data_IF_576844938326
#
_entry.id   IF_576844938326
#
_cell.length_a   1.000
_cell.length_b   1.000
_cell.length_c   1.000
_cell.angle_alpha   90.00
_cell.angle_beta   90.00
_cell.angle_gamma   90.00
#
_symmetry.space_group_name_H-M   'P 1'
#
loop_
_entity.id
_entity.type
_entity.pdbx_description
1 polymer ?
#
# COMPACT_ATOMS: atom_id res chain seq x y z
N UNK A 1 27.88 -7.15 30.92
CA UNK A 1 27.10 -7.64 29.72
C UNK A 1 25.91 -6.64 29.81
N UNK A 2 25.65 -6.17 28.91
CA UNK A 2 24.41 -5.12 28.55
C UNK A 2 22.98 -5.74 28.80
N UNK A 3 22.16 -5.07 29.23
CA UNK A 3 20.58 -5.53 29.51
C UNK A 3 19.81 -5.74 28.20
N UNK A 4 19.14 -7.27 28.49
CA UNK A 4 18.72 -7.50 27.12
C UNK A 4 17.88 -6.66 26.20
N UNK A 5 17.91 -6.85 25.01
CA UNK A 5 16.36 -6.19 24.39
C UNK A 5 15.64 -6.53 24.74
N UNK A 6 15.45 -7.92 25.25
CA UNK A 6 14.02 -8.63 26.12
C UNK A 6 13.24 -7.66 27.30
N UNK A 7 14.83 -7.87 27.79
CA UNK A 7 14.29 -6.59 29.59
C UNK A 7 14.18 -5.45 29.16
N UNK A 8 14.67 -4.63 28.14
CA UNK A 8 14.29 -3.44 27.97
C UNK A 8 12.57 -3.25 27.38
N UNK A 9 12.45 -3.66 26.29
CA UNK A 9 11.23 -3.89 25.70
C UNK A 9 9.94 -4.66 26.85
N UNK A 10 10.46 -5.31 27.62
CA UNK A 10 9.39 -6.21 28.56
C UNK A 10 9.28 -4.32 30.15
N UNK A 11 10.18 -4.11 30.49
CA UNK A 11 10.49 -2.91 31.12
C UNK A 11 9.26 -1.88 30.58
N UNK A 12 9.78 -1.22 29.41
CA UNK A 12 8.89 -0.32 28.88
C UNK A 12 7.73 -0.60 28.60
N UNK A 13 7.09 -1.37 27.73
CA UNK A 13 6.05 -2.36 27.98
C UNK A 13 5.20 -1.88 29.12
N UNK A 14 5.55 -2.73 29.96
CA UNK A 14 4.84 -2.30 31.70
C UNK A 14 4.96 -0.93 31.68
N UNK A 15 5.65 0.43 31.71
CA UNK A 15 5.79 1.59 32.34
C UNK A 15 4.41 1.98 31.04
N UNK A 16 4.67 1.41 29.61
CA UNK A 16 3.30 2.25 29.19
C UNK A 16 2.04 1.62 28.72
N UNK A 17 1.83 0.92 29.69
CA UNK A 17 0.54 -0.30 30.06
C UNK A 17 0.38 -1.11 28.58
N UNK A 18 1.49 -1.16 27.88
CA UNK A 18 1.09 -2.09 26.82
C UNK A 18 1.92 -3.47 26.19
N UNK A 19 0.98 -4.30 25.98
CA UNK A 19 2.00 -5.45 25.96
C UNK A 19 3.02 -5.48 25.34
N UNK A 20 4.19 -6.83 25.77
CA UNK A 20 5.35 -6.93 25.70
C UNK A 20 5.17 -6.78 23.97
N UNK A 21 4.63 -8.05 23.34
CA UNK A 21 4.89 -8.26 22.24
C UNK A 21 4.21 -6.44 21.10
N UNK A 22 3.35 -6.48 21.60
CA UNK A 22 2.63 -5.01 20.52
C UNK A 22 4.32 -3.78 20.65
N UNK A 23 5.30 -3.95 21.32
CA UNK A 23 6.01 -3.05 21.92
C UNK A 23 6.83 -3.61 20.48
N UNK A 24 6.91 -4.52 21.22
CA UNK A 24 8.51 -5.37 20.24
C UNK A 24 8.27 -5.37 18.86
N UNK A 25 6.79 -5.65 18.30
CA UNK A 25 6.36 -5.34 17.04
C UNK A 25 6.94 -3.80 16.47
N UNK A 26 6.08 -3.10 17.37
CA UNK A 26 6.35 -1.75 16.53
C UNK A 26 7.73 -1.00 16.82
N UNK A 27 8.83 -2.03 17.68
CA UNK A 27 10.24 -1.29 17.62
C UNK A 27 10.64 -2.25 15.98
N UNK A 28 10.32 -3.26 16.05
CA UNK A 28 10.93 -4.16 14.89
C UNK A 28 10.34 -3.31 12.94
N UNK A 29 9.30 -2.98 13.52
CA UNK A 29 8.44 -1.85 12.16
C UNK A 29 9.17 -1.20 12.32
N UNK A 30 9.45 0.06 12.97
CA UNK A 30 10.45 1.20 13.72
C UNK A 30 11.69 1.38 12.35
N UNK A 31 12.62 -0.21 12.64
CA UNK A 31 13.80 -0.35 12.52
C UNK A 31 13.74 -0.33 11.03
N UNK A 32 12.47 -1.49 10.55
CA UNK A 32 12.08 -1.61 8.85
C UNK A 32 11.81 -0.58 8.57
N UNK A 33 11.49 0.78 9.21
CA UNK A 33 11.15 1.87 8.72
C UNK A 33 11.66 2.93 8.03
N UNK A 34 13.05 2.46 9.29
CA UNK A 34 14.69 2.86 9.02
C UNK A 34 15.66 2.41 8.00
N UNK A 35 14.92 1.74 7.50
CA UNK A 35 15.80 0.48 6.67
C UNK A 35 17.14 0.22 7.69
N UNK A 36 16.96 -0.11 8.62
CA UNK A 36 17.91 -0.61 9.69
C UNK A 36 17.98 -2.47 9.71
N UNK A 37 16.36 -2.91 9.12
CA UNK A 37 16.58 -4.43 9.10
C UNK A 37 15.23 -4.34 7.92
N UNK A 38 15.58 -5.98 7.20
CA UNK A 38 15.04 -6.03 6.05
C UNK A 38 13.06 -6.25 6.12
N UNK A 39 12.40 -5.91 5.24
CA UNK A 39 11.29 -6.23 5.81
C UNK A 39 10.53 -4.79 4.92
N UNK A 40 8.85 -4.87 4.45
CA UNK A 40 8.20 -3.89 3.93
C UNK A 40 8.04 -2.23 5.04
N UNK A 41 8.22 -1.76 4.51
CA UNK A 41 7.81 -0.18 5.25
C UNK A 41 6.45 0.07 5.11
N UNK A 42 6.52 1.29 5.85
CA UNK A 42 4.66 1.78 5.84
C UNK A 42 4.64 2.42 4.85
N UNK A 43 5.63 2.92 4.47
CA UNK A 43 5.63 3.81 2.88
C UNK A 43 5.40 2.89 1.96
N UNK A 44 6.65 1.99 1.92
CA UNK A 44 6.49 0.87 0.47
C UNK A 44 5.03 0.53 0.45
N UNK A 45 4.12 -0.29 1.95
CA UNK A 45 2.78 -0.44 1.83
C UNK A 45 2.07 0.85 1.48
N UNK A 46 2.24 2.19 1.74
CA UNK A 46 1.45 2.64 1.54
C UNK A 46 1.01 2.93 0.07
N UNK A 47 2.74 3.36 -0.72
CA UNK A 47 2.83 3.42 -2.46
C UNK A 47 2.15 2.16 -2.87
N UNK A 48 1.96 1.30 -2.62
CA UNK A 48 1.85 -0.05 -3.57
C UNK A 48 -0.11 0.03 -3.29
N UNK A 49 -0.99 0.87 -2.37
CA UNK A 49 -2.30 0.71 -2.13
C UNK A 49 -2.39 2.11 -2.91
N UNK A 50 -1.83 3.15 -3.05
CA UNK A 50 -1.60 4.37 -3.71
C UNK A 50 -1.81 3.69 -5.27
N UNK A 51 -0.91 2.80 -5.38
CA UNK A 51 -0.53 2.55 -7.37
C UNK A 51 -1.94 1.63 -7.23
N UNK A 52 -2.40 0.60 -6.61
CA UNK A 52 -3.15 -0.43 -6.96
C UNK A 52 -4.74 0.25 -7.24
N UNK A 53 -4.77 1.50 -6.66
CA UNK A 53 -6.59 2.78 -6.81
C UNK A 53 -6.06 3.12 -8.05
N UNK A 54 -4.88 3.69 -8.72
CA UNK A 54 -4.54 4.46 -9.82
C UNK A 54 -4.89 3.69 -10.70
N UNK A 55 -3.85 2.22 -10.65
CA UNK A 55 -4.35 1.59 -11.62
C UNK A 55 -5.83 0.85 -12.01
N UNK A 56 -6.28 0.61 -11.11
CA UNK A 56 -8.01 0.26 -11.20
C UNK A 56 -8.68 1.65 -11.83
N UNK A 57 -8.33 2.62 -11.35
CA UNK A 57 -9.16 3.60 -12.29
C UNK A 57 -8.56 3.91 -13.78
N UNK A 58 -7.24 3.72 -14.00
CA UNK A 58 -6.48 3.62 -15.41
C UNK A 58 -7.59 2.69 -15.83
N UNK A 59 -7.70 1.57 -15.49
CA UNK A 59 -8.50 0.17 -16.11
C UNK A 59 -10.04 0.37 -16.42
N UNK A 60 -10.23 1.31 -15.42
CA UNK A 60 -11.70 1.24 -15.72
C UNK A 60 -12.21 2.85 -16.62
N UNK A 61 -11.10 3.86 -16.82
CA UNK A 61 -10.85 4.96 -18.12
C UNK A 61 -10.93 4.56 -19.00
N UNK A 62 -9.79 3.15 -19.46
CA UNK A 62 -9.98 3.23 -20.53
C UNK A 62 -10.57 2.24 -21.29
N UNK A 63 -11.32 1.18 -20.22
CA UNK A 63 -12.33 0.46 -20.83
C UNK A 63 -13.95 1.47 -21.09
N UNK A 64 -14.16 2.99 -20.64
CA UNK A 64 -15.01 4.08 -21.06
C UNK A 64 -13.98 4.11 -22.43
N UNK A 65 -13.04 4.37 -22.40
CA UNK A 65 -12.71 4.94 -23.94
C UNK A 65 -12.51 3.86 -25.18
N UNK A 66 -12.42 2.84 -24.84
CA UNK A 66 -12.59 1.91 -26.09
C UNK A 66 -14.12 1.46 -26.15
N UNK A 67 -15.17 1.49 -25.67
CA UNK A 67 -16.20 1.83 -26.01
C UNK A 67 -16.72 2.46 -26.34
N UNK A 68 -16.60 3.80 -25.81
CA UNK A 68 -16.72 5.18 -26.76
C UNK A 68 -16.05 4.98 -28.11
N UNK A 69 -14.94 4.29 -28.87
CA UNK A 69 -14.23 4.58 -29.04
C UNK A 69 -14.94 3.35 -30.56
N UNK A 70 -15.51 2.21 -30.21
CA UNK A 70 -16.24 1.48 -30.90
C UNK A 70 -17.48 1.68 -31.28
N UNK A 71 -18.34 2.71 -30.54
CA UNK A 71 -19.58 3.01 -30.48
C UNK A 71 -18.97 4.21 -32.25
N UNK A 72 -18.26 5.18 -31.90
CA UNK A 72 -17.60 6.13 -33.10
C UNK A 72 -17.85 5.60 -34.35
N UNK A 73 -16.91 4.46 -34.28
CA UNK A 73 -16.64 3.47 -35.47
C UNK A 73 -17.62 3.30 -36.44
N UNK A 74 -18.63 2.43 -35.07
CA UNK A 74 -19.32 2.02 -35.94
C UNK A 74 -20.59 2.75 -36.55
N UNK A 75 -20.32 4.07 -35.63
CA UNK A 75 -20.92 5.00 -36.77
C UNK A 75 -20.80 5.66 -38.00
N UNK A 76 -19.39 5.23 -38.13
CA UNK A 76 -18.67 6.02 -39.42
C UNK A 76 -18.95 5.46 -40.41
N UNK A 77 -18.49 3.67 -39.69
CA UNK A 77 -18.62 3.00 -40.67
C UNK A 77 -20.20 2.41 -41.35
N UNK A 78 -21.15 3.37 -41.05
CA UNK A 78 -22.08 3.55 -41.79
C UNK A 78 -22.70 4.73 -42.41
N UNK A 79 -22.01 4.75 -44.01
CA UNK A 79 -22.19 5.55 -45.20
C UNK A 79 -23.43 5.27 -45.22
N UNK A 80 -24.65 5.94 -44.66
CA UNK A 80 -26.27 6.32 -45.62
C UNK A 80 -27.15 6.85 -44.46
N UNK A 81 -26.69 7.32 -42.97
CA UNK A 81 -27.80 8.46 -42.64
C UNK A 81 -28.21 9.80 -42.93
N UNK A 82 -28.40 9.93 -44.29
CA UNK A 82 -29.26 11.01 -45.40
C UNK A 82 -29.88 10.34 -45.67
#
# INVERSE_FOLDING_TARGET
>A
SGVSRWAVISDIGLKLGVSRESLRRWVVQAEIDQGERPGVSREESAEIRRLRRENAELKRTNEILKLASAFFAKELDHPGMR
#
